data_IF_830965154815
#
_entry.id   IF_830965154815
#
_cell.length_a   1.000
_cell.length_b   1.000
_cell.length_c   1.000
_cell.angle_alpha   90.00
_cell.angle_beta   90.00
_cell.angle_gamma   90.00
#
_symmetry.space_group_name_H-M   'P 1'
#
loop_
_entity.id
_entity.type
_entity.pdbx_description
1 polymer ?
#
# COMPACT_ATOMS: atom_id res chain seq x y z
N UNK A 1 -1.91 13.02 15.81
CA UNK A 1 -1.71 13.78 14.25
C UNK A 1 -0.51 13.38 13.34
N UNK A 2 -0.77 13.12 12.19
CA UNK A 2 0.56 12.85 11.33
C UNK A 2 -0.17 14.19 9.85
N UNK A 3 0.81 14.20 9.48
CA UNK A 3 0.81 14.88 8.11
C UNK A 3 1.44 13.63 7.00
N UNK A 4 0.03 13.96 6.39
CA UNK A 4 0.79 13.29 4.35
C UNK A 4 1.08 14.39 3.41
N UNK A 5 1.55 13.91 2.46
CA UNK A 5 2.24 14.36 0.94
C UNK A 5 1.68 13.63 -0.02
N UNK A 6 0.56 13.60 -0.94
CA UNK A 6 0.53 12.68 -2.05
C UNK A 6 0.72 13.68 -3.32
N UNK A 7 1.00 13.29 -4.52
CA UNK A 7 2.02 13.39 -5.94
C UNK A 7 1.81 12.56 -6.54
N UNK A 8 0.87 12.65 -7.29
CA UNK A 8 0.49 11.72 -8.79
C UNK A 8 0.67 12.81 -9.80
N UNK A 9 0.94 12.05 -11.33
CA UNK A 9 1.24 12.66 -12.52
C UNK A 9 0.92 11.58 -13.43
N UNK A 10 -0.42 11.79 -14.14
CA UNK A 10 0.08 11.01 -15.84
C UNK A 10 1.52 11.47 -16.90
N UNK A 11 1.85 12.68 -16.53
CA UNK A 11 2.98 13.26 -17.55
C UNK A 11 4.37 14.02 -17.03
N UNK A 12 4.46 12.65 -15.97
CA UNK A 12 5.91 12.67 -15.66
C UNK A 12 6.65 12.07 -16.10
N UNK A 13 7.85 11.89 -16.92
CA UNK A 13 8.49 11.85 -18.01
C UNK A 13 9.32 11.07 -17.39
N UNK A 14 9.32 9.66 -17.83
CA UNK A 14 10.73 8.34 -17.18
C UNK A 14 9.86 7.89 -16.04
N UNK A 15 8.75 8.60 -15.40
CA UNK A 15 8.24 7.63 -14.03
C UNK A 15 7.61 6.34 -14.28
N UNK A 16 7.36 5.77 -15.63
CA UNK A 16 6.17 4.77 -16.08
C UNK A 16 5.29 4.47 -15.02
N UNK A 17 4.67 3.81 -14.44
CA UNK A 17 4.34 3.29 -13.64
C UNK A 17 4.50 3.06 -11.91
N UNK A 18 5.36 4.22 -11.59
CA UNK A 18 6.05 4.03 -10.91
C UNK A 18 5.13 4.43 -9.76
N UNK A 19 5.19 3.60 -8.60
CA UNK A 19 4.37 4.01 -6.94
C UNK A 19 5.21 3.71 -6.21
N UNK A 20 5.67 4.83 -5.36
CA UNK A 20 6.43 4.56 -4.36
C UNK A 20 5.55 4.63 -2.65
N UNK A 21 5.91 5.00 -1.83
CA UNK A 21 5.72 5.18 -0.37
C UNK A 21 6.61 5.38 0.85
N UNK A 22 6.62 6.75 1.61
CA UNK A 22 7.52 6.85 2.30
C UNK A 22 7.00 7.12 3.90
N UNK A 23 7.24 6.83 4.93
CA UNK A 23 6.55 6.98 6.20
C UNK A 23 7.60 7.31 6.94
N UNK A 24 7.52 8.72 7.73
CA UNK A 24 8.18 8.82 8.62
C UNK A 24 7.70 8.87 10.22
N UNK A 25 8.35 8.36 10.91
CA UNK A 25 8.20 8.19 12.31
C UNK A 25 8.99 8.73 13.14
N UNK A 26 9.23 9.08 14.60
CA UNK A 26 10.58 9.00 15.40
C UNK A 26 11.30 8.35 15.78
N UNK A 27 10.84 6.95 15.38
CA UNK A 27 11.86 6.07 15.84
C UNK A 27 12.92 5.17 14.52
N UNK A 28 12.51 6.05 13.04
CA UNK A 28 12.91 5.86 11.87
C UNK A 28 12.25 6.03 10.83
N UNK A 29 12.32 5.82 9.62
CA UNK A 29 11.60 5.70 8.36
C UNK A 29 11.49 4.68 7.72
N UNK A 30 10.07 4.36 6.70
CA UNK A 30 10.11 3.18 5.99
C UNK A 30 9.91 3.72 4.43
N UNK A 31 10.78 3.06 3.82
CA UNK A 31 10.28 3.44 2.22
C UNK A 31 10.36 2.26 1.53
N UNK A 32 9.20 1.98 0.86
CA UNK A 32 8.78 1.22 -0.65
C UNK A 32 8.55 1.44 -1.48
N UNK A 33 9.14 1.14 -3.10
CA UNK A 33 8.98 1.33 -4.38
C UNK A 33 8.21 0.19 -5.09
N UNK A 34 7.55 0.17 -6.19
CA UNK A 34 6.79 -0.31 -6.77
C UNK A 34 8.13 -1.24 -8.22
N UNK A 35 8.73 -0.64 -7.98
CA UNK A 35 10.18 -0.84 -8.99
C UNK A 35 10.94 -1.81 -8.24
N UNK A 36 10.39 -2.12 -7.22
CA UNK A 36 11.33 -3.04 -6.37
C UNK A 36 10.67 -3.57 -5.19
N UNK A 37 9.42 -4.29 -5.71
CA UNK A 37 8.61 -4.39 -4.79
C UNK A 37 8.34 -5.66 -3.88
N UNK A 38 10.26 -6.50 -3.58
CA UNK A 38 10.23 -7.55 -3.01
C UNK A 38 11.05 -6.54 -1.38
N UNK A 39 11.32 -5.31 -1.03
CA UNK A 39 11.95 -5.10 -0.51
C UNK A 39 11.77 -3.90 0.23
N UNK A 40 11.82 -3.88 1.48
CA UNK A 40 11.33 -2.12 2.28
C UNK A 40 12.61 -1.95 3.01
N UNK A 41 12.87 -0.31 2.64
CA UNK A 41 14.24 0.10 3.34
C UNK A 41 13.61 0.47 4.42
N UNK A 42 13.98 0.16 5.19
CA UNK A 42 14.36 1.16 6.96
C UNK A 42 15.63 1.33 7.35
N UNK A 43 15.23 2.92 7.46
CA UNK A 43 16.42 3.92 8.14
C UNK A 43 15.76 4.21 9.56
N UNK A 44 17.20 3.75 10.43
CA UNK A 44 16.67 4.23 11.55
C UNK A 44 17.62 5.75 12.59
N UNK A 45 17.46 6.06 13.58
CA UNK A 45 17.47 6.97 13.62
C UNK A 45 19.21 7.31 14.27
N UNK A 46 20.00 6.47 14.05
CA UNK A 46 21.25 6.20 14.09
C UNK A 46 22.22 5.59 12.75
N UNK A 47 21.58 6.23 11.61
CA UNK A 47 21.71 6.08 10.30
C UNK A 47 22.08 4.88 10.05
N UNK A 48 22.05 4.05 10.48
CA UNK A 48 21.78 2.64 9.78
C UNK A 48 20.35 2.33 8.58
N UNK A 49 20.93 1.21 7.46
CA UNK A 49 20.02 0.88 6.52
C UNK A 49 19.30 -0.56 6.86
N UNK A 50 18.15 -0.75 6.91
CA UNK A 50 17.84 -2.20 6.84
C UNK A 50 17.00 -2.55 5.75
N UNK A 51 17.19 -3.87 4.87
CA UNK A 51 16.75 -3.90 4.12
C UNK A 51 15.40 -5.51 4.21
N UNK A 52 14.37 -4.75 4.54
CA UNK A 52 13.51 -5.76 5.34
C UNK A 52 12.61 -6.79 3.58
N UNK A 53 12.42 -8.09 3.91
CA UNK A 53 12.41 -8.83 2.45
C UNK A 53 11.51 -9.93 2.88
N UNK A 54 10.62 -10.61 2.08
CA UNK A 54 9.60 -12.41 2.33
C UNK A 54 10.54 -12.86 3.20
N UNK A 55 12.45 -12.84 3.28
CA UNK A 55 12.88 -13.86 4.17
C UNK A 55 13.19 -13.17 5.63
N UNK A 56 12.82 -12.01 6.26
CA UNK A 56 13.20 -11.35 7.08
C UNK A 56 12.27 -12.17 7.90
N UNK A 57 12.89 -12.77 9.24
CA UNK A 57 12.22 -13.01 9.96
C UNK A 57 11.53 -11.79 10.91
N UNK A 58 12.16 -10.90 10.77
CA UNK A 58 10.75 -9.67 11.67
C UNK A 58 9.71 -9.58 10.88
N UNK A 59 9.19 -10.23 10.51
CA UNK A 59 7.90 -9.47 9.33
C UNK A 59 7.18 -10.63 9.90
N UNK A 60 5.77 -10.41 10.05
CA UNK A 60 4.96 -12.10 10.14
C UNK A 60 4.43 -11.93 8.58
N UNK A 61 3.89 -11.14 8.31
CA UNK A 61 2.71 -10.65 7.20
C UNK A 61 3.81 -10.98 5.85
N UNK A 62 5.13 -10.93 5.73
CA UNK A 62 5.90 -10.89 4.42
C UNK A 62 6.22 -12.25 4.27
N UNK A 63 5.84 -13.30 5.53
CA UNK A 63 6.25 -14.77 5.69
C UNK A 63 5.07 -15.22 4.96
N UNK A 64 3.50 -14.73 5.08
CA UNK A 64 2.80 -15.61 4.72
C UNK A 64 2.61 -16.25 3.43
N UNK A 65 3.23 -17.30 2.99
CA UNK A 65 3.24 -18.35 2.00
C UNK A 65 1.74 -17.96 0.85
N UNK A 66 0.77 -18.06 1.85
CA UNK A 66 -0.63 -17.77 0.97
C UNK A 66 -0.67 -16.50 0.19
N UNK A 67 -0.24 -15.13 0.29
CA UNK A 67 -0.09 -14.14 -0.89
C UNK A 67 0.67 -14.26 -1.67
N UNK A 68 1.68 -15.37 -2.06
CA UNK A 68 2.77 -15.26 -3.03
C UNK A 68 2.69 -16.48 -3.37
N UNK A 69 2.24 -16.76 -4.83
CA UNK A 69 2.20 -17.68 -5.48
C UNK A 69 3.97 -18.66 -5.81
N UNK A 70 4.86 -17.47 -5.47
CA UNK A 70 6.54 -18.14 -5.70
C UNK A 70 7.43 -18.31 -4.59
N UNK A 71 7.63 -18.55 -4.56
CA UNK A 71 9.05 -18.70 -3.51
C UNK A 71 9.60 -17.29 -3.40
N UNK A 72 10.54 -16.77 -2.21
CA UNK A 72 11.19 -15.44 -2.27
C UNK A 72 12.29 -15.68 -3.20
N UNK A 73 12.57 -14.53 -3.50
CA UNK A 73 13.79 -14.85 -4.99
C UNK A 73 12.90 -14.55 -6.20
N UNK A 74 12.00 -15.00 -6.45
CA UNK A 74 10.95 -15.18 -7.73
C UNK A 74 10.24 -13.69 -7.93
N UNK A 75 10.35 -13.09 -8.75
CA UNK A 75 9.44 -11.70 -9.00
C UNK A 75 7.81 -12.26 -7.98
N UNK A 76 7.56 -11.27 -7.57
CA UNK A 76 6.10 -11.01 -7.03
C UNK A 76 5.78 -9.76 -7.66
N UNK A 77 4.19 -9.47 -7.65
CA UNK A 77 3.89 -8.27 -8.06
C UNK A 77 2.70 -8.16 -8.36
N UNK A 78 2.35 -7.74 -9.65
CA UNK A 78 1.12 -7.27 -9.92
C UNK A 78 0.26 -8.51 -10.49
N UNK A 79 1.05 -9.59 -10.58
CA UNK A 79 -0.24 -11.00 -11.66
C UNK A 79 -0.47 -11.06 -9.37
N UNK A 80 0.10 -11.21 -8.98
CA UNK A 80 0.11 -11.90 -7.16
C UNK A 80 -1.07 -11.22 -6.61
N UNK A 81 -1.45 -10.00 -6.96
CA UNK A 81 -2.26 -9.01 -6.41
C UNK A 81 -3.54 -9.29 -6.90
N UNK A 82 -3.78 -9.27 -8.14
CA UNK A 82 -5.01 -9.94 -8.55
C UNK A 82 -5.53 -11.62 -8.18
N UNK A 83 -4.39 -12.44 -8.14
CA UNK A 83 -4.64 -13.52 -7.78
C UNK A 83 -5.24 -13.77 -6.86
N UNK A 84 -4.73 -12.44 -5.52
CA UNK A 84 -5.12 -12.87 -4.26
C UNK A 84 -6.46 -11.96 -4.15
N UNK A 85 -6.92 -11.26 -4.95
CA UNK A 85 -8.35 -10.61 -5.02
C UNK A 85 -9.48 -11.23 -5.39
N UNK A 86 -9.03 -12.09 -6.52
CA UNK A 86 -9.70 -13.26 -7.04
C UNK A 86 -10.32 -13.94 -5.98
N UNK A 87 -9.02 -14.74 -5.61
CA UNK A 87 -9.53 -16.23 -4.30
C UNK A 87 -10.19 -15.14 -3.33
N UNK A 88 -9.69 -13.97 -2.61
CA UNK A 88 -10.56 -13.37 -1.73
C UNK A 88 -12.49 -13.46 -2.03
N UNK A 89 -12.22 -12.99 -3.37
CA UNK A 89 -13.93 -12.48 -4.11
C UNK A 89 -14.62 -14.63 -4.13
N UNK A 90 -13.75 -15.57 -3.96
CA UNK A 90 -14.54 -16.53 -4.31
C UNK A 90 -14.41 -17.70 -2.67
N UNK A 91 -13.69 -17.16 -1.64
CA UNK A 91 -13.80 -17.36 -0.38
C UNK A 91 -14.75 -16.47 0.21
N UNK A 92 -15.23 -15.30 -0.15
CA UNK A 92 -16.71 -14.77 0.31
C UNK A 92 -17.37 -15.72 -0.32
N UNK A 93 -17.88 -15.75 -1.46
CA UNK A 93 -19.07 -16.66 -2.43
C UNK A 93 -18.85 -17.84 -1.86
N UNK A 94 -18.20 -18.98 -1.54
CA UNK A 94 -18.38 -20.12 -0.75
C UNK A 94 -17.77 -19.35 1.13
N UNK A 95 -18.49 -18.95 1.60
CA UNK A 95 -18.28 -18.71 2.99
C UNK A 95 -17.32 -19.04 3.70
N UNK A 96 -16.07 -19.19 2.81
CA UNK A 96 -15.09 -19.42 3.57
C UNK A 96 -14.47 -17.93 4.30
N UNK A 97 -13.79 -18.38 5.53
CA UNK A 97 -12.79 -17.31 6.66
C UNK A 97 -11.98 -16.70 5.28
N UNK A 98 -11.55 -15.18 5.25
CA UNK A 98 -10.38 -14.57 4.98
C UNK A 98 -9.51 -14.40 5.74
N UNK A 99 -8.79 -14.73 5.57
CA UNK A 99 -7.39 -14.94 6.36
C UNK A 99 -7.06 -13.62 6.96
N UNK A 100 -6.61 -12.80 5.84
CA UNK A 100 -6.01 -11.11 5.17
C UNK A 100 -6.98 -10.89 4.53
N UNK A 101 -7.98 -9.24 4.93
CA UNK A 101 -8.58 -9.11 4.24
C UNK A 101 -7.56 -7.74 3.12
N UNK A 102 -7.71 -8.20 2.21
CA UNK A 102 -7.29 -7.14 0.87
C UNK A 102 -8.16 -6.20 0.40
N UNK A 103 -9.21 -6.60 0.21
CA UNK A 103 -10.09 -6.22 -0.56
C UNK A 103 -10.76 -5.11 0.54
N UNK A 104 -10.83 -4.02 0.16
CA UNK A 104 -11.69 -2.59 1.71
C UNK A 104 -13.56 -3.22 1.42
N UNK A 105 -13.47 -3.19 2.42
CA UNK A 105 -15.96 -2.92 2.86
C UNK A 105 -16.22 -2.06 1.76
N UNK A 106 -16.79 -1.58 1.91
CA UNK A 106 -17.88 -0.78 0.89
C UNK A 106 -17.94 0.58 1.83
N UNK A 107 -17.76 0.78 2.98
CA UNK A 107 -17.30 2.30 3.51
C UNK A 107 -16.57 2.56 3.23
N UNK A 108 -14.82 1.91 3.49
CA UNK A 108 -13.54 2.45 3.28
C UNK A 108 -13.19 2.34 1.75
N UNK A 109 -14.21 2.41 0.60
CA UNK A 109 -14.24 2.69 -0.39
C UNK A 109 -15.18 3.79 -0.60
N UNK A 110 -16.15 4.33 -0.22
CA UNK A 110 -17.28 5.34 -0.03
C UNK A 110 -15.92 6.64 0.17
N UNK A 111 -14.75 6.43 1.55
CA UNK A 111 -13.76 6.98 2.53
C UNK A 111 -12.94 7.26 1.03
N UNK A 112 -13.05 6.29 0.55
CA UNK A 112 -11.86 6.63 -0.78
C UNK A 112 -12.45 7.54 -1.85
N UNK A 113 -13.51 7.31 -2.21
CA UNK A 113 -14.12 8.61 -3.35
C UNK A 113 -14.54 9.83 -2.93
N UNK A 114 -14.71 9.64 -1.85
CA UNK A 114 -15.07 11.01 -0.87
C UNK A 114 -13.48 12.19 -0.90
N UNK A 115 -13.07 11.22 -0.77
CA UNK A 115 -11.23 12.08 -0.50
C UNK A 115 -10.88 12.20 -2.29
N UNK A 116 -11.22 11.92 -3.05
CA UNK A 116 -10.75 11.92 -3.88
C UNK A 116 -11.80 13.78 -4.73
N UNK A 117 -13.16 13.65 -4.23
CA UNK A 117 -13.75 14.69 -4.61
C UNK A 117 -13.30 15.50 -3.97
N UNK A 118 -12.95 15.28 -2.31
CA UNK A 118 -12.82 16.58 -1.84
C UNK A 118 -11.10 16.91 -2.49
N UNK A 119 -10.38 16.09 -2.92
CA UNK A 119 -9.48 17.02 -3.28
C UNK A 119 -9.59 17.44 -4.80
N UNK A 120 -10.62 17.18 -5.91
CA UNK A 120 -11.04 17.94 -6.84
C UNK A 120 -11.61 19.24 -6.61
N UNK A 121 -12.31 19.20 -5.55
CA UNK A 121 -12.85 20.95 -4.99
C UNK A 121 -12.22 21.50 -4.31
N UNK A 122 -11.15 20.89 -3.42
CA UNK A 122 -9.74 21.72 -2.89
C UNK A 122 -9.48 22.56 -4.19
N UNK A 123 -8.88 21.52 -5.17
CA UNK A 123 -8.08 22.32 -6.34
C UNK A 123 -8.79 23.35 -6.97
N UNK A 124 -10.41 23.00 -7.08
CA UNK A 124 -11.04 23.83 -7.78
C UNK A 124 -11.01 25.26 -7.12
N UNK A 125 -11.59 24.89 -5.96
CA UNK A 125 -11.68 26.15 -4.84
C UNK A 125 -10.28 26.83 -4.53
N UNK A 126 -9.17 26.09 -4.62
CA UNK A 126 -8.07 26.81 -4.06
C UNK A 126 -8.36 27.17 -2.54
N UNK A 127 -9.07 26.03 -1.51
CA UNK A 127 -9.24 26.04 -0.30
C UNK A 127 -9.06 24.79 0.07
N UNK A 128 -8.43 24.91 1.39
CA UNK A 128 -8.65 23.43 2.43
C UNK A 128 -9.81 22.52 2.62
N UNK A 129 -10.15 21.18 2.25
CA UNK A 129 -11.24 21.08 2.35
C UNK A 129 -11.33 19.52 3.56
N UNK A 130 -11.86 20.00 4.57
CA UNK A 130 -12.32 18.64 5.59
C UNK A 130 -12.79 17.55 5.05
N UNK A 131 -12.26 16.01 5.60
CA UNK A 131 -12.74 14.64 4.97
C UNK A 131 -13.28 14.69 6.49
N UNK A 132 -14.75 14.27 6.61
CA UNK A 132 -15.12 13.18 7.86
C UNK A 132 -15.05 11.88 7.56
N UNK A 133 -13.58 11.33 7.52
CA UNK A 133 -13.99 9.33 7.84
C UNK A 133 -14.99 9.17 8.63
N UNK A 134 -16.14 8.64 8.23
CA UNK A 134 -16.91 7.77 9.64
C UNK A 134 -16.08 6.31 9.97
N UNK A 135 -15.80 6.51 10.99
CA UNK A 135 -15.34 5.49 12.39
C UNK A 135 -16.20 4.74 12.54
#
# INVERSE_FOLDING_TARGET
KFIGHLWFSKNATGKRNELSIQIFGNKGSLQWTHNNPEEVYFFDNSGNISIINRLSKKTKYLSNKKLFTYSPGHPGGFLDAFINIYNQIYFLYVNKKVEIPILLDLKSNLDVIETLDKIHVSSNKKKWQSILLKK
#
